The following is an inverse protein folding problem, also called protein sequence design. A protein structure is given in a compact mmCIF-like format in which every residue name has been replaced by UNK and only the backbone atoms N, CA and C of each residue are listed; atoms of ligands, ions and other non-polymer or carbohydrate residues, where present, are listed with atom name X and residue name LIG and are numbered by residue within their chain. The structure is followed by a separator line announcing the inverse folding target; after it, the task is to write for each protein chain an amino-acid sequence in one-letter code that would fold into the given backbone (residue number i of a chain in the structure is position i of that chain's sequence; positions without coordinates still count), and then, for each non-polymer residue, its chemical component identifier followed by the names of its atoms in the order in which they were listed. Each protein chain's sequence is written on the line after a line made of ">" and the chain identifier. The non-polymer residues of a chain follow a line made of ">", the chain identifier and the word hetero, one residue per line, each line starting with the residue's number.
data_IF_230603364030
#
_entry.id   IF_230603364030
#
_cell.length_a   1.000
_cell.length_b   1.000
_cell.length_c   1.000
_cell.angle_alpha   90.00
_cell.angle_beta   90.00
_cell.angle_gamma   90.00
#
_symmetry.space_group_name_H-M   'P 1'
#
loop_
_entity.id
_entity.type
_entity.pdbx_description
1 polymer ?
#
# COMPACT_ATOMS: atom_id res chain seq x y z
N UNK A 1 -35.90 32.57 -7.96
CA UNK A 1 -35.78 31.33 -7.53
C UNK A 1 -34.27 30.40 -8.27
N UNK A 2 -33.21 30.75 -7.66
CA UNK A 2 -31.97 29.86 -8.15
C UNK A 2 -32.09 28.14 -7.93
N UNK A 3 -31.47 28.21 -9.09
CA UNK A 3 -31.87 26.35 -9.35
C UNK A 3 -31.85 25.67 -8.21
N UNK A 4 -32.71 24.76 -7.30
CA UNK A 4 -33.02 23.84 -6.89
C UNK A 4 -32.28 22.54 -7.60
N UNK A 5 -32.31 22.34 -8.66
CA UNK A 5 -31.94 21.61 -9.82
C UNK A 5 -30.43 21.42 -9.61
N UNK A 6 -29.87 22.80 -9.91
CA UNK A 6 -28.24 22.88 -9.74
C UNK A 6 -27.67 22.15 -8.61
N UNK A 7 -28.15 22.59 -7.42
CA UNK A 7 -27.57 22.39 -6.55
C UNK A 7 -27.40 21.06 -5.77
N UNK A 8 -28.39 19.81 -6.33
CA UNK A 8 -28.23 19.10 -5.85
C UNK A 8 -27.18 18.12 -7.03
N UNK A 9 -27.15 18.50 -8.46
CA UNK A 9 -26.05 18.05 -9.50
C UNK A 9 -24.59 18.29 -8.65
N UNK A 10 -24.34 19.13 -7.66
CA UNK A 10 -22.77 19.75 -7.19
C UNK A 10 -22.56 18.53 -6.36
N UNK A 11 -23.23 18.21 -5.33
CA UNK A 11 -22.89 17.32 -4.01
C UNK A 11 -22.94 16.13 -4.41
N UNK A 12 -23.27 15.35 -6.04
CA UNK A 12 -22.86 14.08 -6.32
C UNK A 12 -21.63 13.73 -6.93
N UNK A 13 -20.48 15.48 -6.96
CA UNK A 13 -18.80 14.86 -7.43
C UNK A 13 -18.30 14.98 -5.90
N UNK A 14 -18.73 14.77 -4.97
CA UNK A 14 -17.68 14.94 -3.74
C UNK A 14 -17.95 13.50 -3.13
N UNK A 15 -18.10 12.57 -3.64
CA UNK A 15 -17.17 11.34 -3.38
C UNK A 15 -16.44 11.83 -3.10
N UNK A 16 -15.52 12.14 -1.64
CA UNK A 16 -14.67 12.38 -1.44
C UNK A 16 -13.71 10.66 -1.11
N UNK A 17 -13.05 10.39 -2.27
CA UNK A 17 -12.50 9.53 -2.07
C UNK A 17 -11.04 9.58 -0.95
N UNK A 18 -12.00 9.00 0.19
CA UNK A 18 -10.61 9.02 1.55
C UNK A 18 -9.38 7.70 1.65
N UNK A 19 -8.97 8.01 0.28
CA UNK A 19 -7.54 7.31 0.11
C UNK A 19 -6.87 7.60 1.52
N UNK A 20 -5.95 6.74 1.47
CA UNK A 20 -4.74 7.18 2.66
C UNK A 20 -3.61 7.99 1.75
N UNK A 21 -2.83 8.58 1.94
CA UNK A 21 -1.62 9.36 1.76
C UNK A 21 -0.87 8.98 2.59
N UNK A 22 0.34 10.04 2.44
CA UNK A 22 1.27 10.04 3.42
C UNK A 22 1.53 11.04 4.32
N UNK A 23 -0.03 11.91 4.11
CA UNK A 23 0.10 12.91 5.24
C UNK A 23 -1.17 12.87 6.28
N UNK A 24 -1.69 11.24 6.13
CA UNK A 24 -2.44 10.89 7.13
C UNK A 24 -1.38 10.34 8.55
N UNK A 25 -0.02 10.63 8.06
CA UNK A 25 0.95 9.86 8.95
C UNK A 25 1.23 10.90 10.02
N UNK A 26 1.86 10.40 10.93
CA UNK A 26 2.50 11.66 11.95
C UNK A 26 3.85 12.26 11.53
N UNK A 27 4.50 13.18 11.89
CA UNK A 27 5.69 13.37 11.45
C UNK A 27 6.73 12.82 11.31
N UNK A 28 7.16 12.04 12.21
CA UNK A 28 8.08 10.90 12.50
C UNK A 28 8.33 9.78 11.20
N UNK A 29 6.43 9.28 10.77
CA UNK A 29 6.59 8.30 10.05
C UNK A 29 6.43 8.57 8.82
N UNK A 30 5.82 9.91 8.48
CA UNK A 30 5.61 10.30 6.85
C UNK A 30 6.90 10.46 6.51
N UNK A 31 8.05 10.92 7.13
CA UNK A 31 9.73 11.40 7.08
C UNK A 31 10.13 9.87 6.65
N UNK A 32 10.05 8.95 7.59
CA UNK A 32 10.56 7.49 7.44
C UNK A 32 9.86 6.88 6.40
N UNK A 33 8.93 7.13 5.74
CA UNK A 33 8.13 6.53 4.44
C UNK A 33 8.77 7.01 3.58
N UNK A 34 8.60 8.20 3.29
CA UNK A 34 9.31 9.55 2.19
C UNK A 34 11.22 9.00 2.09
N UNK A 35 11.70 8.98 2.96
CA UNK A 35 12.77 8.47 3.22
C UNK A 35 13.28 6.56 2.42
N UNK A 36 12.48 6.03 3.03
CA UNK A 36 12.11 4.59 2.22
C UNK A 36 11.76 4.57 1.25
N UNK A 37 10.53 5.34 0.71
CA UNK A 37 10.50 5.48 -0.74
C UNK A 37 11.67 6.02 -1.81
N UNK A 38 12.01 7.40 -1.45
CA UNK A 38 13.08 7.78 -2.26
C UNK A 38 14.28 6.51 -2.30
N UNK A 39 14.74 6.22 -1.21
CA UNK A 39 15.58 4.90 -1.43
C UNK A 39 15.49 3.63 -2.44
N UNK A 40 13.95 3.04 -2.38
CA UNK A 40 13.62 2.27 -2.96
C UNK A 40 13.55 2.23 -4.71
N UNK A 41 12.63 3.81 -4.86
CA UNK A 41 12.66 4.20 -6.55
C UNK A 41 14.54 4.53 -6.87
N UNK A 42 15.23 4.67 -6.23
CA UNK A 42 16.51 5.06 -6.50
C UNK A 42 17.12 3.59 -6.39
N UNK A 43 16.94 2.56 -5.87
CA UNK A 43 17.42 1.07 -6.20
C UNK A 43 16.44 0.18 -7.53
N UNK A 44 15.30 0.60 -7.45
CA UNK A 44 14.77 -0.19 -8.22
C UNK A 44 14.46 0.43 -9.91
N UNK A 45 14.78 1.10 -9.80
CA UNK A 45 14.94 2.43 -10.96
C UNK A 45 13.47 2.76 -11.99
N UNK A 46 12.41 2.30 -10.80
CA UNK A 46 10.61 2.28 -11.39
C UNK A 46 10.42 3.96 -11.25
N UNK A 47 10.03 3.24 -13.01
CA UNK A 47 9.12 4.83 -13.07
C UNK A 47 7.85 5.58 -11.97
N UNK A 48 7.68 6.78 -11.86
CA UNK A 48 6.81 7.02 -10.69
C UNK A 48 5.22 6.77 -11.48
N UNK A 49 5.07 6.72 -12.72
CA UNK A 49 3.45 6.34 -13.24
C UNK A 49 3.47 4.57 -12.52
N UNK A 50 4.28 4.20 -12.53
CA UNK A 50 4.00 2.69 -12.23
C UNK A 50 4.09 2.86 -10.66
N UNK A 51 4.36 3.67 -9.86
CA UNK A 51 3.94 3.57 -8.36
C UNK A 51 2.33 3.93 -8.19
N UNK A 52 2.27 5.22 -9.07
CA UNK A 52 0.99 5.95 -9.01
C UNK A 52 -0.41 4.46 -9.50
N UNK A 53 0.37 3.48 -10.67
CA UNK A 53 -0.85 2.43 -11.27
C UNK A 53 -1.30 1.49 -10.27
N UNK A 54 0.10 1.26 -9.21
CA UNK A 54 -0.43 0.32 -8.25
C UNK A 54 -1.46 1.06 -7.53
N UNK A 55 -1.16 1.93 -6.43
CA UNK A 55 -2.14 2.28 -6.16
C UNK A 55 -3.27 2.67 -6.50
N UNK A 56 -4.00 2.91 -8.05
CA UNK A 56 -5.04 2.64 -8.53
C UNK A 56 -5.56 0.91 -8.98
N UNK A 57 -4.62 0.03 -8.06
CA UNK A 57 -4.97 -1.60 -8.88
C UNK A 57 -4.41 -1.72 -10.07
N UNK A 58 -3.68 -0.97 -10.37
CA UNK A 58 -3.00 -1.43 -11.88
C UNK A 58 -1.68 -2.12 -11.38
N UNK A 59 -1.64 -3.70 -11.59
CA UNK A 59 -0.42 -4.26 -10.96
C UNK A 59 0.34 -5.34 -12.21
N UNK A 60 1.14 -4.49 -13.10
CA UNK A 60 2.31 -4.49 -14.03
C UNK A 60 3.02 -5.72 -13.67
N UNK A 61 3.77 -6.50 -14.69
CA UNK A 61 4.49 -7.49 -14.16
C UNK A 61 5.78 -7.30 -14.31
N UNK A 62 6.43 -5.81 -14.56
CA UNK A 62 7.37 -5.16 -14.54
C UNK A 62 8.04 -5.63 -13.51
N UNK A 63 9.54 -5.85 -13.88
CA UNK A 63 10.41 -6.32 -12.77
C UNK A 63 10.68 -5.19 -11.62
N UNK A 64 11.41 -3.88 -12.47
CA UNK A 64 10.93 -2.99 -11.23
C UNK A 64 9.98 -2.48 -10.62
N UNK A 65 8.88 -2.15 -11.20
CA UNK A 65 7.66 -2.23 -9.77
C UNK A 65 7.72 -3.45 -8.98
N UNK A 66 8.06 -4.24 -9.32
CA UNK A 66 8.27 -5.57 -7.71
C UNK A 66 9.06 -4.98 -7.24
N UNK A 67 9.89 -5.30 -7.34
CA UNK A 67 11.67 -5.13 -6.89
C UNK A 67 11.31 -3.51 -5.99
N UNK A 68 10.38 -2.76 -6.58
CA UNK A 68 10.08 -1.52 -5.86
C UNK A 68 9.93 -1.86 -4.65
N UNK A 69 8.17 -2.54 -4.77
CA UNK A 69 7.33 -3.30 -3.55
C UNK A 69 7.98 -3.50 -2.29
N UNK A 70 8.92 -4.54 -2.70
CA UNK A 70 10.34 -5.50 -2.00
C UNK A 70 10.81 -4.43 -1.67
N UNK A 71 11.30 -3.45 -2.37
CA UNK A 71 12.01 -2.68 -1.09
C UNK A 71 11.59 -2.27 -0.50
N UNK A 72 9.88 -1.40 -0.44
CA UNK A 72 9.36 -0.69 0.47
C UNK A 72 9.80 -1.34 1.84
N UNK A 73 9.09 -2.63 1.35
CA UNK A 73 8.56 -3.71 2.37
C UNK A 73 9.66 -4.31 3.38
N UNK A 74 10.76 -4.28 2.39
CA UNK A 74 11.64 -4.92 3.51
C UNK A 74 12.44 -3.76 4.10
N UNK A 75 12.54 -2.63 4.01
CA UNK A 75 13.60 -1.28 3.92
C UNK A 75 12.61 -0.78 5.43
N UNK A 76 11.41 -0.57 5.22
CA UNK A 76 10.46 0.05 6.41
C UNK A 76 10.60 -1.12 7.42
N UNK A 77 11.25 -2.26 7.67
CA UNK A 77 11.31 -3.35 8.46
C UNK A 77 9.91 -3.85 8.71
N UNK A 78 8.80 -3.41 8.23
CA UNK A 78 7.66 -4.07 8.42
C UNK A 78 7.66 -5.63 8.19
N UNK A 79 8.37 -5.87 7.00
CA UNK A 79 8.37 -7.83 6.80
C UNK A 79 9.90 -7.53 7.07
N UNK A 80 10.41 -9.40 7.34
CA UNK A 80 11.68 -9.55 7.26
C UNK A 80 12.32 -10.26 6.21
N UNK A 81 13.67 -10.67 5.75
CA UNK A 81 13.66 -11.74 4.80
C UNK A 81 13.35 -12.95 4.37
N UNK A 82 12.84 -13.01 6.28
CA UNK A 82 12.13 -15.07 6.15
C UNK A 82 10.75 -14.73 5.62
N UNK A 83 10.49 -13.24 5.57
CA UNK A 83 8.79 -13.20 5.22
C UNK A 83 7.83 -13.40 6.50
N UNK A 84 8.57 -13.06 7.97
CA UNK A 84 7.86 -12.37 8.89
C UNK A 84 7.68 -10.98 8.68
N UNK A 85 6.40 -10.89 9.35
CA UNK A 85 5.63 -9.58 9.91
C UNK A 85 6.10 -8.95 11.37
N UNK A 86 6.83 -7.59 11.34
CA UNK A 86 6.97 -6.91 12.62
C UNK A 86 5.90 -6.39 13.05
N UNK A 87 5.51 -6.72 14.19
CA UNK A 87 3.96 -6.07 14.54
C UNK A 87 4.27 -4.50 15.06
N UNK A 88 5.43 -4.07 15.27
CA UNK A 88 5.44 -2.89 16.23
C UNK A 88 5.50 -1.54 14.37
N UNK A 89 6.25 -2.61 13.66
CA UNK A 89 6.19 -1.43 12.36
C UNK A 89 4.63 -1.71 11.34
N UNK A 90 4.10 -2.73 11.81
CA UNK A 90 3.21 -2.98 10.97
C UNK A 90 2.32 -2.20 11.97
N UNK A 91 2.25 -2.23 13.16
CA UNK A 91 1.04 -0.78 13.98
C UNK A 91 1.23 0.39 13.36
N UNK A 92 2.74 0.94 13.32
CA UNK A 92 3.00 2.04 13.12
C UNK A 92 2.55 2.64 12.03
N UNK A 93 3.10 1.58 10.90
CA UNK A 93 1.92 2.07 8.98
C UNK A 93 0.82 1.52 8.62
N UNK A 94 0.33 0.90 9.59
CA UNK A 94 -0.91 0.39 9.06
C UNK A 94 -1.92 0.40 10.17
N UNK A 95 -1.99 -0.09 11.32
CA UNK A 95 -3.35 0.28 12.65
C UNK A 95 -2.70 1.73 12.97
N UNK A 96 -2.28 2.60 12.77
CA UNK A 96 -2.16 3.87 12.27
C UNK A 96 -3.21 4.67 11.41
N UNK A 97 -3.66 4.60 10.39
CA UNK A 97 -4.46 5.09 9.29
C UNK A 97 -5.95 4.56 9.22
N UNK A 98 -5.83 3.03 9.77
CA UNK A 98 -6.81 1.88 9.10
C UNK A 98 -7.61 1.60 10.17
N UNK A 99 -8.77 0.85 10.21
CA UNK A 99 -9.03 0.48 11.42
C UNK A 99 -9.08 -1.20 11.38
N UNK A 100 -9.29 -1.49 12.68
CA UNK A 100 -8.46 -3.26 12.88
C UNK A 100 -9.52 -4.31 11.67
N UNK A 101 -10.27 -3.95 11.28
CA UNK A 101 -10.86 -5.13 10.62
C UNK A 101 -9.89 -4.30 9.44
N UNK A 102 -9.56 -3.71 8.93
CA UNK A 102 -8.78 -3.85 7.71
C UNK A 102 -7.43 -4.00 7.79
N UNK A 103 -6.73 -3.58 9.27
CA UNK A 103 -5.73 -4.14 9.69
C UNK A 103 -5.53 -5.89 9.64
N UNK A 104 -6.42 -6.39 10.34
CA UNK A 104 -6.90 -7.45 10.20
C UNK A 104 -6.92 -8.54 8.72
N UNK A 105 -7.13 -8.11 7.91
CA UNK A 105 -6.75 -8.64 6.65
C UNK A 105 -5.79 -8.36 6.18
N UNK A 106 -5.53 -7.12 6.14
CA UNK A 106 -3.91 -7.31 5.74
C UNK A 106 -2.88 -8.59 6.01
N UNK A 107 -3.13 -9.02 7.19
CA UNK A 107 -2.43 -9.87 8.08
C UNK A 107 -3.25 -11.12 7.70
N UNK A 108 -4.36 -10.84 7.07
CA UNK A 108 -5.07 -12.26 6.25
C UNK A 108 -4.11 -12.52 5.21
N UNK A 109 -4.08 -11.62 4.40
CA UNK A 109 -3.17 -11.25 3.02
C UNK A 109 -1.29 -11.90 2.86
N UNK A 110 -0.99 -11.46 3.88
CA UNK A 110 0.37 -12.22 4.95
C UNK A 110 0.17 -13.56 4.96
N UNK A 111 -0.90 -13.42 5.70
CA UNK A 111 -0.55 -15.64 6.08
C UNK A 111 -0.85 -15.85 4.83
N UNK A 112 -1.83 -15.78 3.86
CA UNK A 112 -1.82 -16.32 2.94
C UNK A 112 -0.75 -16.28 1.75
N UNK A 113 -0.09 -15.66 1.66
CA UNK A 113 1.30 -14.93 0.55
C UNK A 113 2.41 -16.21 1.08
N UNK A 114 2.24 -15.99 2.65
CA UNK A 114 3.29 -17.05 3.25
C UNK A 114 2.94 -17.92 3.06
N UNK A 115 1.84 -18.89 2.70
CA UNK A 115 1.71 -19.73 2.78
C UNK A 115 2.29 -20.77 1.41
N UNK A 116 2.74 -19.35 0.48
CA UNK A 116 3.14 -20.19 -1.37
C UNK A 116 3.95 -21.20 -0.62
N UNK A 117 4.52 -21.94 -1.76
CA UNK A 117 5.26 -22.83 -2.03
C UNK A 117 6.69 -22.45 -1.57
N UNK A 118 7.92 -22.92 -1.37
CA UNK A 118 9.21 -22.29 -0.89
C UNK A 118 9.41 -22.40 -2.23
N UNK A 119 9.49 -22.36 -3.69
CA UNK A 119 10.10 -22.36 -4.96
C UNK A 119 9.52 -20.74 -4.98
N UNK A 120 8.39 -20.33 -4.26
CA UNK A 120 7.97 -18.76 -4.50
C UNK A 120 9.41 -17.98 -4.04
N UNK A 121 9.52 -16.90 -4.81
CA UNK A 121 10.18 -15.80 -4.67
C UNK A 121 10.06 -15.23 -3.32
N UNK A 122 11.11 -14.21 -2.62
CA UNK A 122 10.46 -13.51 -1.39
C UNK A 122 9.85 -12.64 -1.91
N UNK A 123 10.42 -11.58 -3.39
CA UNK A 123 9.44 -10.58 -4.18
C UNK A 123 8.41 -10.72 -4.28
N UNK A 124 7.97 -12.20 -5.23
CA UNK A 124 6.72 -12.31 -5.50
C UNK A 124 5.67 -12.98 -4.31
N UNK A 125 6.35 -13.16 -3.48
CA UNK A 125 5.48 -13.67 -1.96
C UNK A 125 4.84 -12.25 -1.84
N UNK A 126 5.71 -10.65 -2.16
CA UNK A 126 5.36 -9.61 -1.22
C UNK A 126 4.32 -9.50 -2.13
N UNK A 127 4.83 -9.38 -3.41
CA UNK A 127 4.10 -9.00 -4.94
C UNK A 127 2.24 -9.70 -4.90
N UNK A 128 1.81 -10.92 -4.00
CA UNK A 128 0.98 -11.52 -4.33
C UNK A 128 -0.02 -10.92 -3.11
N UNK A 129 1.02 -10.46 -2.01
CA UNK A 129 0.59 -9.99 -0.81
C UNK A 129 -0.53 -8.62 -1.00
N UNK A 130 0.51 -7.94 -1.90
CA UNK A 130 0.26 -6.39 -2.34
C UNK A 130 -1.10 -6.55 -3.26
N UNK A 131 -1.12 -7.47 -4.16
CA UNK A 131 -2.59 -7.43 -4.83
C UNK A 131 -3.47 -7.68 -4.33
N UNK A 132 -3.30 -8.86 -2.81
CA UNK A 132 -4.28 -9.52 -1.96
C UNK A 132 -5.02 -8.21 -1.00
N UNK A 133 -4.22 -7.45 -0.51
CA UNK A 133 -4.52 -6.13 0.10
C UNK A 133 -5.22 -4.70 -0.43
N UNK A 134 -5.07 -4.95 -1.66
CA UNK A 134 -5.78 -3.60 -2.63
C UNK A 134 -7.14 -4.23 -2.76
N UNK A 135 -7.13 -5.90 -3.26
CA UNK A 135 -8.85 -6.33 -3.29
C UNK A 135 -9.30 -6.91 -2.37
N UNK A 136 -8.68 -6.41 -1.13
CA UNK A 136 -9.46 -6.55 0.04
C UNK A 136 -10.16 -5.15 0.41
N UNK A 137 -9.61 -3.87 0.20
CA UNK A 137 -9.61 -2.69 0.70
C UNK A 137 -9.08 -1.81 -0.64
N UNK A 138 -8.56 -1.38 -1.64
CA UNK A 138 -8.83 -0.76 -2.59
C UNK A 138 -9.08 0.84 -2.23
N UNK A 139 -9.80 1.09 -1.04
CA UNK A 139 -10.19 2.51 -0.69
C UNK A 139 -8.92 2.94 0.55
N UNK A 140 -8.93 1.72 1.23
CA UNK A 140 -7.93 2.04 2.01
C UNK A 140 -6.41 0.95 1.87
N UNK A 141 -6.01 0.77 0.89
CA UNK A 141 -4.97 0.62 0.08
C UNK A 141 -3.65 1.66 0.30
N UNK A 142 -2.74 0.88 1.27
CA UNK A 142 -1.70 1.80 1.43
C UNK A 142 -0.65 1.55 0.89
N UNK A 143 -0.39 2.22 -0.33
CA UNK A 143 0.87 2.10 -1.00
C UNK A 143 1.57 3.69 -0.95
N UNK A 144 2.71 3.75 -1.28
CA UNK A 144 3.61 4.87 -1.04
C UNK A 144 4.30 5.11 -2.28
#
# INVERSE_FOLDING_TARGET
>A
MANLRLVFLACFVQFAYCAITVDDYNSETRDEILAVRNRCVSLSGVAENLISEIKNGSFRKETAIKEYVACFWLRSGMIDRNFELNQAKFDQYVTSVVDDRVADMYKHCHKMSKSLGKKVTLVDKIWVMIQCDYFISSEKFVMF
#
